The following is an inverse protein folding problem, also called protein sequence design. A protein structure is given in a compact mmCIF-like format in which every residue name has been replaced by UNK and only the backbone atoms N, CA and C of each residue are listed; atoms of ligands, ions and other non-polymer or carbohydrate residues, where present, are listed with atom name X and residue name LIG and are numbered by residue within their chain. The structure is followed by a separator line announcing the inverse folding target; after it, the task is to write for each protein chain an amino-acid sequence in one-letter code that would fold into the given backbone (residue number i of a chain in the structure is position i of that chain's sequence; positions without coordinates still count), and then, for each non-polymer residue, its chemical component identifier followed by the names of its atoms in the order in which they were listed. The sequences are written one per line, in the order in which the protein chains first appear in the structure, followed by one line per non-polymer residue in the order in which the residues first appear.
data_IF_313588018260
#
_entry.id   IF_313588018260
#
_cell.length_a   1.000
_cell.length_b   1.000
_cell.length_c   1.000
_cell.angle_alpha   90.00
_cell.angle_beta   90.00
_cell.angle_gamma   90.00
#
_symmetry.space_group_name_H-M   'P 1'
#
loop_
_entity.id
_entity.type
_entity.pdbx_description
1 polymer ?
#
# COMPACT_ATOMS: atom_id res chain seq x y z
N UNK A 1 -53.07 -18.86 31.27
CA UNK A 1 -51.00 -19.31 31.13
C UNK A 1 -50.45 -18.23 30.04
N UNK A 2 -51.26 -17.46 29.41
CA UNK A 2 -50.84 -16.63 28.12
C UNK A 2 -49.81 -15.37 28.54
N UNK A 3 -50.63 -14.98 29.21
CA UNK A 3 -49.91 -13.45 29.81
C UNK A 3 -48.46 -13.50 30.17
N UNK A 4 -48.02 -14.73 31.48
CA UNK A 4 -46.33 -14.47 31.15
C UNK A 4 -45.79 -14.99 30.08
N UNK A 5 -46.42 -16.13 29.22
CA UNK A 5 -45.75 -16.14 28.21
C UNK A 5 -45.08 -14.92 27.20
N UNK A 6 -45.94 -14.60 26.97
CA UNK A 6 -46.08 -12.96 26.20
C UNK A 6 -44.86 -12.59 26.54
N UNK A 7 -45.26 -11.75 28.09
CA UNK A 7 -44.23 -11.41 28.89
C UNK A 7 -42.28 -11.72 29.02
N UNK A 8 -42.68 -13.26 29.00
CA UNK A 8 -41.05 -13.82 28.81
C UNK A 8 -40.79 -13.72 27.08
N UNK A 9 -41.73 -13.97 26.55
CA UNK A 9 -41.09 -13.53 25.45
C UNK A 9 -40.55 -12.08 24.73
N UNK A 10 -41.68 -11.07 25.01
CA UNK A 10 -41.15 -9.86 24.93
C UNK A 10 -39.85 -9.34 25.41
N UNK A 11 -38.92 -10.15 26.85
CA UNK A 11 -38.01 -9.72 27.13
C UNK A 11 -36.89 -10.73 26.62
N UNK A 12 -37.62 -11.32 26.47
CA UNK A 12 -36.81 -12.67 25.41
C UNK A 12 -36.10 -11.47 23.64
N UNK A 13 -37.51 -10.63 23.32
CA UNK A 13 -37.32 -9.63 22.33
C UNK A 13 -36.37 -8.61 22.41
N UNK A 14 -36.62 -8.59 24.01
CA UNK A 14 -35.84 -6.96 23.90
C UNK A 14 -34.38 -7.10 24.86
N UNK A 15 -33.93 -8.58 25.15
CA UNK A 15 -32.60 -8.56 25.81
C UNK A 15 -31.10 -9.09 24.93
N UNK A 16 -31.71 -8.32 23.33
CA UNK A 16 -29.93 -8.55 22.65
C UNK A 16 -30.85 -7.62 21.80
N UNK A 17 -30.16 -6.22 22.38
CA UNK A 17 -30.03 -4.94 21.12
C UNK A 17 -28.68 -5.37 21.23
N UNK A 18 -27.87 -5.14 20.22
CA UNK A 18 -26.46 -5.34 19.59
C UNK A 18 -26.03 -4.11 20.74
N UNK A 19 -25.54 -4.62 21.56
CA UNK A 19 -24.57 -3.38 22.14
C UNK A 19 -23.84 -2.66 20.94
N UNK A 20 -24.03 -1.21 20.93
CA UNK A 20 -23.95 -0.45 19.37
C UNK A 20 -22.16 -0.67 19.44
N UNK A 21 -21.72 -1.64 18.49
CA UNK A 21 -20.49 -2.08 17.77
C UNK A 21 -19.70 -1.00 17.67
N UNK A 22 -20.17 0.42 18.17
CA UNK A 22 -19.34 1.89 17.62
C UNK A 22 -18.33 2.12 18.42
N UNK A 23 -17.76 1.13 19.55
CA UNK A 23 -16.46 1.39 20.78
C UNK A 23 -16.24 0.15 20.85
N UNK A 24 -15.26 -0.19 19.97
CA UNK A 24 -13.96 0.40 20.22
C UNK A 24 -13.02 -0.12 18.45
N UNK A 25 -12.58 0.93 17.69
CA UNK A 25 -12.27 -0.02 16.56
C UNK A 25 -10.67 -0.26 17.02
N UNK A 26 -10.26 -0.13 18.11
CA UNK A 26 -8.94 -0.64 18.40
C UNK A 26 -9.17 -1.86 19.01
N UNK A 27 -8.26 -2.80 18.06
CA UNK A 27 -7.73 -3.97 18.36
C UNK A 27 -6.85 -4.44 18.80
N UNK A 28 -5.97 -5.87 19.73
CA UNK A 28 -4.62 -5.94 20.51
C UNK A 28 -4.31 -6.18 18.58
N UNK A 29 -2.72 -6.33 18.85
CA UNK A 29 -1.66 -6.34 17.92
C UNK A 29 -1.77 -8.00 18.14
N UNK A 30 -1.97 -8.56 16.94
CA UNK A 30 -1.53 -9.96 16.70
C UNK A 30 -0.79 -10.41 15.79
N UNK A 31 -0.64 -9.79 14.89
CA UNK A 31 0.96 -10.00 14.19
C UNK A 31 2.25 -10.13 14.69
N UNK A 32 3.10 -11.04 14.76
CA UNK A 32 4.16 -11.75 15.83
C UNK A 32 5.07 -10.74 15.53
N UNK A 33 5.46 -10.38 14.53
CA UNK A 33 6.49 -9.33 13.74
C UNK A 33 6.14 -7.70 14.59
N UNK A 34 4.52 -7.91 14.78
CA UNK A 34 4.15 -6.32 15.50
C UNK A 34 4.26 -6.29 16.68
N UNK A 35 4.73 -6.88 17.18
CA UNK A 35 4.14 -7.67 18.93
C UNK A 35 6.05 -7.07 19.51
N UNK A 36 6.96 -6.85 18.22
CA UNK A 36 8.58 -6.50 18.88
C UNK A 36 8.57 -5.35 19.71
N UNK A 37 9.69 -5.29 20.82
CA UNK A 37 10.09 -3.99 21.55
C UNK A 37 9.88 -2.59 21.02
N UNK A 38 10.58 -2.76 19.71
CA UNK A 38 10.63 -1.65 18.98
C UNK A 38 10.11 -1.13 18.14
N UNK A 39 8.77 -1.31 18.05
CA UNK A 39 7.39 -0.99 17.84
C UNK A 39 6.58 0.05 18.56
N UNK A 40 6.64 -0.26 20.11
CA UNK A 40 5.99 1.00 20.90
C UNK A 40 4.74 1.15 21.24
N UNK A 41 4.01 0.35 20.48
CA UNK A 41 2.50 0.12 20.43
C UNK A 41 1.67 -1.38 20.87
N UNK A 42 0.62 -1.45 21.18
CA UNK A 42 0.17 -2.97 21.86
C UNK A 42 -1.31 -3.45 21.12
N UNK A 43 -1.73 -2.05 20.49
CA UNK A 43 -3.24 -1.69 19.67
C UNK A 43 -3.21 -1.45 18.53
N UNK A 44 -3.95 -1.67 17.82
CA UNK A 44 -3.97 -1.43 16.25
C UNK A 44 -5.30 -0.57 15.72
N UNK A 45 -5.58 0.09 15.21
CA UNK A 45 -6.82 0.68 14.46
C UNK A 45 -6.97 -0.26 12.97
N UNK A 46 -8.03 -0.88 12.80
CA UNK A 46 -8.72 -1.07 11.36
C UNK A 46 -9.94 -0.40 10.86
N UNK A 47 -9.78 0.11 9.84
CA UNK A 47 -9.17 -0.48 8.87
C UNK A 47 -7.60 0.09 8.27
N UNK A 48 -6.70 -0.44 8.15
CA UNK A 48 -5.43 -0.10 7.70
C UNK A 48 -5.35 1.12 6.80
N UNK A 49 -3.87 1.82 6.44
CA UNK A 49 -3.63 2.56 5.27
C UNK A 49 -3.81 1.66 3.57
N UNK A 50 -4.13 0.89 3.84
CA UNK A 50 -4.55 -0.30 2.55
C UNK A 50 -6.02 -0.41 2.37
N UNK A 51 -6.69 0.33 3.25
CA UNK A 51 -8.22 -0.49 3.81
C UNK A 51 -8.79 -1.56 4.35
N UNK A 52 -7.56 -2.38 4.33
CA UNK A 52 -7.48 -4.02 4.66
C UNK A 52 -8.57 -3.85 6.36
N UNK A 53 -9.27 -4.46 6.93
CA UNK A 53 -10.46 -4.59 7.28
C UNK A 53 -10.37 -5.55 8.84
N UNK A 54 -9.63 -6.19 8.45
CA UNK A 54 -8.76 -7.28 9.55
C UNK A 54 -7.53 -7.52 9.23
N UNK A 55 -6.79 -8.05 10.73
CA UNK A 55 -5.06 -8.10 10.85
C UNK A 55 -4.71 -9.46 9.99
N UNK A 56 -5.62 -10.36 9.97
CA UNK A 56 -5.14 -11.43 9.23
C UNK A 56 -4.90 -11.72 7.78
N UNK A 57 -5.50 -10.58 7.55
CA UNK A 57 -5.80 -10.04 6.19
C UNK A 57 -4.46 -9.28 5.72
N UNK A 58 -3.88 -7.84 6.68
CA UNK A 58 -3.26 -7.39 6.44
C UNK A 58 -2.09 -8.24 6.41
N UNK A 59 -1.96 -9.49 7.27
CA UNK A 59 -0.76 -10.43 7.85
C UNK A 59 0.17 -10.89 6.13
N UNK A 60 -0.70 -10.88 5.53
CA UNK A 60 -0.47 -10.99 3.93
C UNK A 60 0.39 -10.21 3.50
N UNK A 61 -0.16 -9.12 3.63
CA UNK A 61 1.10 -8.25 2.63
C UNK A 61 2.14 -7.55 3.23
N UNK A 62 2.34 -8.34 4.86
CA UNK A 62 3.59 -7.91 4.97
C UNK A 62 4.80 -9.00 4.03
N UNK A 63 5.81 -8.18 3.61
CA UNK A 63 6.62 -8.85 2.45
C UNK A 63 7.51 -9.74 2.90
N UNK A 64 7.37 -10.99 2.44
CA UNK A 64 8.24 -11.86 2.88
C UNK A 64 10.07 -11.88 3.35
N UNK A 65 10.55 -10.80 2.14
CA UNK A 65 11.96 -10.56 2.48
C UNK A 65 12.41 -10.18 4.34
N UNK A 66 11.21 -9.75 4.74
CA UNK A 66 11.41 -9.05 6.22
C UNK A 66 11.85 -10.61 7.52
N UNK A 67 10.76 -11.47 6.87
CA UNK A 67 11.01 -12.36 7.44
C UNK A 67 12.40 -13.34 7.42
N UNK A 68 13.09 -13.42 6.10
CA UNK A 68 14.46 -13.29 5.99
C UNK A 68 15.28 -12.83 6.66
N UNK A 69 15.05 -11.53 7.37
CA UNK A 69 16.54 -11.14 7.73
C UNK A 69 16.84 -11.10 8.82
N UNK A 70 18.00 -10.65 9.73
CA UNK A 70 18.61 -11.51 10.63
C UNK A 70 17.67 -10.43 11.77
N UNK A 71 16.70 -11.25 13.05
CA UNK A 71 15.94 -10.14 13.62
C UNK A 71 16.56 -8.65 14.49
N UNK A 72 17.82 -9.29 14.84
CA UNK A 72 19.02 -8.04 15.24
C UNK A 72 19.35 -7.10 14.50
N UNK A 73 18.84 -7.24 13.19
CA UNK A 73 19.82 -6.33 12.35
C UNK A 73 18.91 -4.76 12.24
N UNK A 74 19.79 -3.88 12.32
CA UNK A 74 19.45 -2.60 12.01
C UNK A 74 18.28 -2.46 10.51
N UNK A 75 18.41 -3.33 9.13
CA UNK A 75 17.65 -3.22 8.53
C UNK A 75 16.22 -3.82 9.29
N UNK A 76 16.44 -5.01 10.13
CA UNK A 76 14.90 -6.14 10.11
C UNK A 76 14.37 -4.67 11.10
N UNK A 77 14.80 -4.03 12.05
CA UNK A 77 14.49 -3.11 12.73
C UNK A 77 13.61 -1.98 11.66
N UNK A 78 14.15 -1.50 11.04
CA UNK A 78 13.77 -0.05 10.21
C UNK A 78 12.75 -0.62 9.33
N UNK A 79 12.47 -1.76 8.99
CA UNK A 79 12.20 -2.23 8.05
C UNK A 79 10.31 -3.08 8.80
N UNK A 80 10.81 -3.36 9.52
CA UNK A 80 10.19 -3.50 10.79
C UNK A 80 8.84 -2.30 11.59
N UNK A 81 9.57 -1.37 11.66
CA UNK A 81 9.28 -0.17 12.47
C UNK A 81 8.14 -0.21 10.79
N UNK A 82 8.67 0.15 10.28
CA UNK A 82 8.20 0.74 8.47
C UNK A 82 6.16 0.01 8.35
N UNK A 83 6.90 -1.13 8.27
CA UNK A 83 5.65 -2.23 7.75
C UNK A 83 4.75 -2.42 9.17
N UNK A 84 5.04 -2.16 10.24
CA UNK A 84 4.25 -2.42 11.35
C UNK A 84 3.07 -1.06 11.62
N UNK A 85 4.06 0.32 11.08
CA UNK A 85 3.01 1.59 11.35
C UNK A 85 2.13 1.56 10.11
N UNK A 86 2.37 0.83 8.88
CA UNK A 86 1.77 0.93 7.79
C UNK A 86 0.77 0.12 7.70
N UNK A 87 0.72 -1.36 7.99
CA UNK A 87 -0.27 -2.49 8.02
C UNK A 87 -0.77 -2.21 9.25
N UNK A 88 -0.34 -1.77 10.18
CA UNK A 88 -0.83 -2.77 11.59
C UNK A 88 -1.19 -1.22 12.80
N UNK A 89 -1.64 -0.03 11.70
CA UNK A 89 -0.93 1.48 12.13
C UNK A 89 -1.19 1.54 13.86
N UNK A 90 -0.74 1.99 14.61
CA UNK A 90 -0.88 2.30 15.78
C UNK A 90 -2.53 3.13 16.47
N UNK A 91 -2.94 2.66 17.16
CA UNK A 91 -4.17 2.90 17.91
C UNK A 91 -4.46 4.40 18.95
N UNK A 92 -4.40 5.27 18.16
CA UNK A 92 -5.17 7.05 18.80
C UNK A 92 -6.25 7.48 19.30
N UNK A 93 -5.87 8.32 19.32
CA UNK A 93 -7.59 8.83 20.05
C UNK A 93 -8.13 9.09 18.64
N UNK A 94 -7.54 9.32 17.69
CA UNK A 94 -7.97 9.93 16.17
C UNK A 94 -9.03 8.27 15.43
N UNK A 95 -10.36 8.81 15.28
CA UNK A 95 -11.05 8.02 14.42
C UNK A 95 -10.01 7.58 13.04
N UNK A 96 -9.62 8.06 12.86
CA UNK A 96 -8.45 7.73 11.37
C UNK A 96 -7.66 7.20 11.48
N UNK A 97 -7.13 6.39 11.01
CA UNK A 97 -5.58 5.75 10.47
C UNK A 97 -4.86 6.93 10.03
N UNK A 98 -3.66 7.16 11.08
CA UNK A 98 -2.58 7.93 10.83
C UNK A 98 -1.35 7.31 10.26
N UNK A 99 -0.67 7.27 9.21
CA UNK A 99 0.35 6.98 8.09
C UNK A 99 1.91 7.51 8.93
N UNK A 100 2.28 6.51 8.37
CA UNK A 100 3.73 6.82 9.33
C UNK A 100 4.43 8.02 8.37
N UNK A 101 5.45 8.71 9.03
CA UNK A 101 6.36 10.00 8.65
C UNK A 101 7.25 9.33 7.40
N UNK A 102 7.30 9.91 6.43
CA UNK A 102 8.04 9.69 5.68
C UNK A 102 9.93 9.02 5.99
N UNK A 103 10.14 10.45 6.98
CA UNK A 103 11.27 9.59 7.90
C UNK A 103 11.82 8.00 8.23
N UNK A 104 10.67 7.84 8.48
CA UNK A 104 10.73 6.41 8.52
C UNK A 104 11.05 5.08 7.82
N UNK A 105 10.11 5.72 6.35
CA UNK A 105 10.26 4.75 5.57
C UNK A 105 12.00 5.02 4.90
N UNK A 106 12.36 6.21 4.76
CA UNK A 106 13.68 6.61 4.20
C UNK A 106 15.08 5.57 5.08
N UNK A 107 14.72 5.80 6.57
CA UNK A 107 14.97 4.83 7.01
C UNK A 107 15.37 3.61 6.70
N UNK A 108 14.20 2.89 6.51
CA UNK A 108 13.99 1.28 6.10
C UNK A 108 14.96 1.36 5.04
N UNK A 109 14.16 2.12 3.88
CA UNK A 109 15.08 2.09 2.72
C UNK A 109 16.48 2.41 2.92
N UNK A 110 17.33 2.86 3.34
CA UNK A 110 18.78 3.11 3.66
C UNK A 110 19.66 2.13 4.43
N UNK A 111 18.76 1.61 5.38
CA UNK A 111 19.17 0.10 5.71
C UNK A 111 19.51 -0.83 5.13
N UNK A 112 18.09 -1.28 4.84
CA UNK A 112 17.46 -2.53 3.13
C UNK A 112 18.23 -2.41 1.91
N UNK A 113 18.64 -1.21 1.63
CA UNK A 113 18.53 -0.98 -0.07
C UNK A 113 19.88 -1.71 -0.71
N UNK A 114 20.71 -2.36 -0.03
CA UNK A 114 22.36 -2.96 -0.38
C UNK A 114 22.16 -4.31 -0.14
N UNK A 115 20.89 -4.53 0.93
CA UNK A 115 20.65 -6.17 1.21
C UNK A 115 19.71 -6.46 0.50
N UNK A 116 18.57 -5.70 -0.06
CA UNK A 116 17.38 -6.12 -1.03
C UNK A 116 18.03 -6.25 -2.82
N UNK A 117 19.03 -5.32 -3.04
CA UNK A 117 19.54 -5.34 -4.06
C UNK A 117 20.22 -6.92 -4.44
N UNK A 118 21.20 -7.07 -3.81
CA UNK A 118 22.21 -8.30 -3.83
C UNK A 118 21.67 -9.83 -3.51
N UNK A 119 20.17 -9.88 -2.95
CA UNK A 119 19.40 -11.30 -2.25
C UNK A 119 18.02 -10.74 -3.46
N UNK A 120 18.38 -9.96 -4.79
CA UNK A 120 17.71 -9.44 -5.82
C UNK A 120 15.83 -9.64 -5.47
N UNK A 121 15.94 -8.88 -4.34
CA UNK A 121 14.48 -8.25 -3.50
C UNK A 121 13.98 -6.81 -4.40
N UNK A 122 12.85 -6.61 -4.63
CA UNK A 122 12.30 -5.15 -5.00
C UNK A 122 11.81 -4.86 -3.87
N UNK A 123 11.98 -3.30 -3.62
CA UNK A 123 11.33 -2.70 -3.15
C UNK A 123 9.81 -2.24 -3.21
N UNK A 124 8.55 -2.76 -2.48
CA UNK A 124 6.76 -2.91 -2.65
C UNK A 124 6.63 -1.46 -2.95
N UNK A 125 6.04 -1.21 -3.65
CA UNK A 125 5.31 -0.16 -4.73
C UNK A 125 4.03 0.47 -3.39
N UNK A 126 3.85 -0.31 -2.27
CA UNK A 126 2.92 0.15 -1.05
C UNK A 126 4.22 1.21 -0.35
N UNK A 127 5.02 0.89 -0.26
CA UNK A 127 6.12 1.37 0.75
C UNK A 127 6.84 2.44 0.25
N UNK A 128 6.73 2.61 -0.64
CA UNK A 128 7.30 3.92 -1.52
C UNK A 128 7.18 4.96 -1.01
N UNK A 129 8.58 5.90 -0.66
CA UNK A 129 8.93 6.81 0.52
C UNK A 129 7.75 8.04 -0.12
N UNK A 130 7.66 8.56 -1.27
CA UNK A 130 6.86 9.49 -1.98
C UNK A 130 5.61 9.53 -1.23
N UNK A 131 5.04 8.55 -1.12
CA UNK A 131 3.41 8.10 -0.99
C UNK A 131 3.41 8.98 0.67
N UNK A 132 4.50 8.62 1.18
CA UNK A 132 3.81 9.17 2.72
C UNK A 132 4.11 10.88 2.51
N UNK A 133 3.66 11.49 3.91
CA UNK A 133 3.73 12.48 4.58
C UNK A 133 4.89 13.25 5.08
N UNK A 134 5.37 14.77 5.10
CA UNK A 134 6.61 14.63 5.51
C UNK A 134 5.69 15.60 6.68
N UNK A 135 6.85 15.51 7.93
CA UNK A 135 6.38 16.17 9.10
C UNK A 135 6.51 17.74 8.91
N UNK A 136 5.01 18.27 8.76
CA UNK A 136 4.78 19.70 8.16
C UNK A 136 3.32 20.28 8.92
N UNK A 137 3.55 21.91 8.94
CA UNK A 137 2.01 22.21 9.71
C UNK A 137 1.03 21.63 8.96
N UNK A 138 -0.06 20.95 9.23
CA UNK A 138 -1.57 20.51 8.64
C UNK A 138 -1.49 19.17 7.97
N UNK A 139 -0.11 18.04 8.43
CA UNK A 139 0.04 16.51 7.84
C UNK A 139 0.65 16.13 8.95
N UNK A 140 -0.48 15.10 9.65
CA UNK A 140 -0.32 14.28 11.41
C UNK A 140 0.47 12.98 10.49
N UNK A 141 1.76 12.54 11.28
CA UNK A 141 2.07 11.24 10.78
C UNK A 141 2.76 10.99 12.14
N UNK A 142 3.22 9.54 12.18
CA UNK A 142 3.80 8.67 13.68
C UNK A 142 4.99 8.76 12.86
N UNK A 143 5.92 8.24 14.28
CA UNK A 143 7.16 8.08 14.24
C UNK A 143 7.35 6.97 14.82
N UNK A 144 8.04 6.03 14.98
CA UNK A 144 8.11 5.05 16.42
C UNK A 144 8.89 6.31 17.04
N UNK A 145 8.82 5.24 18.69
CA UNK A 145 9.80 5.96 19.93
C UNK A 145 11.29 5.92 19.26
N UNK A 146 12.24 7.05 19.38
CA UNK A 146 13.52 6.70 19.06
C UNK A 146 14.27 5.35 20.71
N UNK A 147 14.50 4.96 19.89
CA UNK A 147 15.68 3.82 20.97
C UNK A 147 17.13 4.45 21.16
N UNK A 148 17.34 4.81 22.68
CA UNK A 148 18.10 5.50 23.22
C UNK A 148 19.46 4.44 23.39
N UNK A 149 20.54 4.39 22.11
CA UNK A 149 21.66 3.56 22.50
C UNK A 149 22.56 3.85 23.94
N UNK A 150 22.47 2.75 24.37
CA UNK A 150 23.37 3.28 25.76
C UNK A 150 24.51 4.27 25.80
N UNK A 151 25.03 5.08 25.05
CA UNK A 151 25.71 6.41 24.99
C UNK A 151 24.91 7.54 24.92
N UNK A 152 23.67 7.59 25.35
CA UNK A 152 22.94 8.91 25.79
C UNK A 152 23.14 9.68 24.07
N UNK A 153 23.42 9.53 23.39
CA UNK A 153 23.28 10.66 22.46
C UNK A 153 22.11 10.26 21.50
N UNK A 154 21.16 11.44 21.19
CA UNK A 154 20.05 10.94 20.28
C UNK A 154 20.56 10.17 18.83
N UNK A 155 20.13 9.44 18.65
CA UNK A 155 20.45 8.69 17.46
C UNK A 155 19.57 9.38 15.67
N UNK A 156 20.46 10.21 15.87
CA UNK A 156 20.47 10.76 14.49
C UNK A 156 21.33 10.18 13.66
N UNK A 157 22.20 9.84 14.05
CA UNK A 157 23.33 9.07 13.29
C UNK A 157 23.06 7.55 12.75
N UNK A 158 23.32 7.54 11.58
CA UNK A 158 23.60 5.69 10.95
C UNK A 158 24.59 5.45 12.39
N UNK A 159 23.87 4.04 12.86
CA UNK A 159 24.55 2.95 14.05
C UNK A 159 26.09 2.72 12.61
N UNK A 160 27.42 3.26 13.32
CA UNK A 160 28.53 2.86 12.35
C UNK A 160 28.52 1.58 13.24
N UNK A 161 28.25 0.30 12.41
CA UNK A 161 28.57 -1.03 12.70
C UNK A 161 30.03 -1.33 12.72
N UNK A 162 30.54 -1.92 13.50
CA UNK A 162 31.89 -2.23 12.77
C UNK A 162 31.82 -3.23 11.92
N UNK A 163 32.17 -2.40 10.66
CA UNK A 163 32.72 -3.73 9.62
C UNK A 163 33.25 -5.26 10.23
N UNK A 164 32.51 -6.09 10.13
CA UNK A 164 33.05 -7.60 10.29
C UNK A 164 33.37 -7.69 8.75
N UNK A 165 34.41 -7.17 9.20
CA UNK A 165 35.14 -7.59 7.70
C UNK A 165 35.07 -9.22 6.94
N UNK A 166 34.09 -9.73 6.06
CA UNK A 166 34.15 -10.16 4.76
C UNK A 166 35.25 -10.68 4.19
N UNK A 167 36.31 -11.57 4.31
CA UNK A 167 36.95 -11.40 3.68
C UNK A 167 36.94 -11.30 1.95
N UNK A 168 37.55 -9.54 1.59
CA UNK A 168 37.29 -9.44 0.08
C UNK A 168 38.52 -10.68 -0.40
N UNK A 169 37.29 -11.43 -0.85
CA UNK A 169 37.77 -12.65 -2.10
C UNK A 169 38.16 -11.16 -2.72
N UNK A 170 39.26 -11.78 -3.36
CA UNK A 170 40.03 -10.72 -4.54
C UNK A 170 39.70 -10.81 -5.88
N UNK A 171 38.95 -9.88 -6.80
CA UNK A 171 38.02 -9.76 -7.64
C UNK A 171 39.83 -10.01 -8.76
N UNK A 172 39.70 -10.84 -9.56
CA UNK A 172 40.97 -10.95 -10.96
C UNK A 172 40.75 -9.68 -11.05
N UNK A 173 42.44 -9.13 -11.03
CA UNK A 173 42.84 -8.10 -11.74
C UNK A 173 42.93 -7.86 -13.56
N UNK A 174 41.96 -7.51 -13.71
CA UNK A 174 41.89 -7.18 -15.37
C UNK A 174 42.82 -6.38 -15.46
N UNK A 175 44.18 -6.16 -16.48
CA UNK A 175 44.92 -5.49 -16.85
C UNK A 175 43.77 -4.22 -17.70
N UNK A 176 43.55 -3.43 -17.26
CA UNK A 176 43.44 -2.34 -18.23
C UNK A 176 44.11 -2.28 -19.43
N UNK A 177 44.08 -2.88 -20.68
CA UNK A 177 44.05 -2.62 -21.70
C UNK A 177 43.71 -1.06 -22.39
N UNK A 178 44.76 -0.29 -22.18
CA UNK A 178 44.95 1.39 -23.29
C UNK A 178 43.96 0.41 -24.52
N UNK A 179 43.10 1.75 -24.82
CA UNK A 179 42.49 1.90 -26.17
C UNK A 179 42.21 3.19 -26.31
N UNK A 180 42.86 3.84 -27.06
CA UNK A 180 42.65 5.00 -27.64
C UNK A 180 41.35 5.91 -28.43
N UNK A 181 41.06 6.89 -28.13
CA UNK A 181 39.93 7.42 -28.29
C UNK A 181 40.02 7.11 -30.22
N UNK A 182 39.42 6.05 -30.94
CA UNK A 182 39.04 6.99 -32.53
C UNK A 182 37.33 7.46 -32.29
N UNK A 183 38.13 8.89 -32.97
CA UNK A 183 36.98 9.57 -33.51
C UNK A 183 35.67 8.74 -34.75
N UNK A 184 35.23 8.24 -34.85
CA UNK A 184 34.25 7.91 -35.57
C UNK A 184 32.88 8.79 -35.72
N UNK A 185 32.60 9.21 -37.03
CA UNK A 185 31.19 9.90 -37.47
C UNK A 185 29.71 9.23 -37.05
N UNK A 186 29.01 10.29 -36.83
CA UNK A 186 28.08 9.86 -36.54
C UNK A 186 27.25 9.68 -37.66
N UNK A 187 26.60 8.38 -37.91
CA UNK A 187 25.26 8.34 -38.57
C UNK A 187 23.60 8.58 -37.48
N UNK A 188 22.46 8.87 -38.33
CA UNK A 188 21.86 8.85 -37.44
C UNK A 188 20.63 7.45 -37.26
N UNK A 189 21.06 6.75 -36.28
CA UNK A 189 19.84 5.63 -35.98
C UNK A 189 18.53 6.16 -35.45
N UNK A 190 17.76 6.27 -36.66
CA UNK A 190 16.31 6.40 -36.15
C UNK A 190 16.41 4.79 -35.51
N UNK A 191 16.27 5.28 -33.83
CA UNK A 191 15.80 3.94 -33.30
C UNK A 191 14.33 4.34 -32.68
N UNK A 192 13.06 3.94 -32.97
CA UNK A 192 11.94 4.04 -32.48
C UNK A 192 11.89 3.26 -31.07
N UNK A 193 11.90 3.63 -30.01
CA UNK A 193 12.20 3.24 -29.01
C UNK A 193 10.90 2.03 -28.75
N UNK A 194 11.23 0.90 -27.97
CA UNK A 194 10.14 0.02 -27.30
C UNK A 194 9.80 0.18 -25.84
N UNK A 195 8.87 0.50 -25.82
CA UNK A 195 8.41 0.75 -23.99
C UNK A 195 8.61 -0.99 -23.69
N UNK A 196 9.47 -0.55 -22.26
CA UNK A 196 9.53 -2.23 -21.47
C UNK A 196 8.64 -2.16 -20.23
N UNK A 197 7.57 -3.06 -20.31
CA UNK A 197 6.30 -3.07 -19.03
C UNK A 197 5.20 -3.66 -19.94
N UNK A 198 4.48 -3.70 -18.75
CA UNK A 198 2.99 -4.56 -19.31
C UNK A 198 1.95 -4.06 -20.46
N UNK A 199 2.62 -2.89 -21.33
CA UNK A 199 1.83 -2.28 -22.32
C UNK A 199 2.38 -2.89 -23.60
N UNK A 200 3.72 -3.70 -23.31
CA UNK A 200 4.18 -4.51 -24.57
C UNK A 200 3.12 -5.22 -25.44
N UNK A 201 2.33 -6.10 -24.82
CA UNK A 201 0.75 -6.30 -25.79
C UNK A 201 0.31 -4.85 -26.83
N UNK A 202 0.40 -3.94 -25.88
CA UNK A 202 -0.59 -2.51 -26.93
C UNK A 202 0.33 -2.41 -28.08
N UNK A 203 1.99 -2.15 -27.65
CA UNK A 203 2.59 -2.04 -29.01
C UNK A 203 2.36 -2.73 -29.56
N UNK A 204 2.84 -3.99 -29.53
CA UNK A 204 2.68 -5.00 -30.62
C UNK A 204 1.09 -5.26 -31.54
N UNK A 205 -0.42 -5.10 -30.92
CA UNK A 205 -1.28 -4.54 -31.31
C UNK A 205 -1.36 -3.45 -31.76
N UNK A 206 -0.76 -2.09 -31.86
CA UNK A 206 -1.21 -1.09 -32.45
C UNK A 206 -0.10 -1.23 -33.80
N UNK A 207 0.86 -1.96 -33.91
CA UNK A 207 2.15 -2.12 -34.78
C UNK A 207 1.00 -2.95 -35.89
N UNK A 208 0.64 -3.83 -35.59
CA UNK A 208 -0.34 -4.83 -36.15
C UNK A 208 -1.55 -4.06 -37.12
N UNK A 209 -2.42 -2.95 -36.47
CA UNK A 209 -3.54 -2.21 -36.84
C UNK A 209 -2.86 -0.96 -37.44
N UNK A 210 -1.56 -0.76 -37.36
CA UNK A 210 -1.05 0.42 -38.49
C UNK A 210 -0.22 0.25 -40.22
N UNK A 211 -0.30 -0.76 -40.06
CA UNK A 211 -0.22 -1.83 -41.48
C UNK A 211 -1.28 -1.64 -42.29
N UNK A 212 -1.50 -1.62 -43.91
CA UNK A 212 -2.52 -1.89 -44.23
C UNK A 212 -1.83 -2.82 -45.64
N UNK A 213 -2.66 -3.96 -45.53
CA UNK A 213 -2.69 -4.82 -46.61
C UNK A 213 -1.15 -5.67 -46.86
N UNK A 214 -1.21 -6.99 -46.58
CA UNK A 214 -0.63 -7.78 -47.48
C UNK A 214 -1.76 -8.79 -47.79
N UNK A 215 -2.31 -9.51 -49.14
CA UNK A 215 -3.11 -10.24 -49.08
C UNK A 215 -3.11 -11.86 -49.41
N UNK A 216 -1.69 -12.09 -48.47
CA UNK A 216 -1.25 -13.57 -48.66
C UNK A 216 -0.74 -14.36 -47.41
N UNK A 217 -1.75 -13.96 -46.75
CA UNK A 217 -1.94 -14.80 -45.09
C UNK A 217 -3.10 -15.92 -45.59
N UNK A 218 -2.88 -17.10 -44.38
CA UNK A 218 -3.61 -18.49 -44.47
C UNK A 218 -5.17 -17.69 -44.19
N UNK A 219 -5.97 -18.26 -44.99
CA UNK A 219 -7.60 -17.39 -44.53
C UNK A 219 -7.83 -18.70 -43.21
N UNK A 220 -8.15 -17.60 -42.28
CA UNK A 220 -8.87 -18.11 -41.44
C UNK A 220 -9.83 -19.14 -41.33
N UNK A 221 -10.20 -20.51 -40.76
CA UNK A 221 -11.08 -21.33 -40.78
C UNK A 221 -12.44 -20.72 -40.15
N UNK A 222 -13.81 -20.48 -40.63
CA UNK A 222 -14.78 -20.33 -40.15
C UNK A 222 -15.49 -20.73 -38.75
N UNK A 223 -15.01 -20.65 -37.19
CA UNK A 223 -15.55 -21.17 -36.61
C UNK A 223 -15.63 -20.53 -35.09
N UNK A 224 -15.21 -19.32 -35.26
CA UNK A 224 -15.70 -18.77 -34.15
C UNK A 224 -17.02 -17.29 -34.48
N UNK A 225 -17.84 -18.13 -34.00
CA UNK A 225 -19.44 -17.77 -34.27
C UNK A 225 -19.07 -16.21 -34.05
N UNK A 226 -19.94 -15.21 -34.02
CA UNK A 226 -20.33 -14.21 -33.08
C UNK A 226 -20.26 -14.56 -31.65
N UNK A 227 -21.35 -15.53 -31.49
CA UNK A 227 -21.78 -15.67 -30.30
C UNK A 227 -20.80 -16.20 -29.25
N UNK A 228 -19.41 -16.90 -30.13
CA UNK A 228 -18.29 -17.09 -29.15
C UNK A 228 -17.21 -15.38 -28.41
N UNK A 229 -17.81 -14.54 -29.12
CA UNK A 229 -16.60 -13.29 -28.82
C UNK A 229 -17.64 -12.96 -28.00
N UNK A 230 -19.18 -12.82 -28.03
CA UNK A 230 -20.54 -12.60 -27.46
C UNK A 230 -20.20 -13.07 -25.63
N UNK A 231 -20.00 -14.44 -25.97
CA UNK A 231 -20.16 -15.54 -24.81
C UNK A 231 -18.89 -14.89 -23.67
N UNK A 232 -17.64 -14.37 -24.70
CA UNK A 232 -16.40 -14.10 -23.74
C UNK A 232 -16.40 -12.47 -23.00
N UNK A 233 -17.17 -12.37 -23.22
CA UNK A 233 -17.56 -10.49 -23.37
C UNK A 233 -18.52 -9.91 -22.62
N UNK A 234 -19.43 -11.22 -22.67
CA UNK A 234 -20.47 -11.05 -21.40
C UNK A 234 -19.99 -10.83 -19.87
N UNK A 235 -19.26 -11.95 -19.03
CA UNK A 235 -18.82 -11.21 -18.10
C UNK A 235 -18.02 -9.91 -17.83
N UNK A 236 -16.95 -9.65 -18.96
CA UNK A 236 -16.37 -8.34 -18.72
C UNK A 236 -17.46 -7.23 -18.76
N UNK A 237 -18.54 -7.29 -19.65
CA UNK A 237 -19.63 -6.17 -19.56
C UNK A 237 -20.33 -6.45 -18.43
N UNK A 238 -20.70 -6.90 -17.65
CA UNK A 238 -21.65 -7.18 -16.56
C UNK A 238 -20.30 -6.85 -15.45
N UNK A 239 -19.33 -7.04 -15.42
CA UNK A 239 -18.80 -6.63 -14.52
C UNK A 239 -18.49 -5.42 -14.59
N UNK A 240 -18.22 -4.64 -16.04
CA UNK A 240 -18.15 -2.75 -16.33
C UNK A 240 -19.01 -2.07 -15.33
N UNK A 241 -20.83 -2.88 -15.81
CA UNK A 241 -21.86 -2.63 -15.71
C UNK A 241 -22.03 -2.38 -13.79
N UNK A 242 -21.83 -3.36 -13.06
CA UNK A 242 -21.63 -3.45 -11.75
C UNK A 242 -20.60 -2.25 -10.88
N UNK A 243 -19.63 -2.05 -12.04
CA UNK A 243 -18.48 -1.36 -11.60
C UNK A 243 -19.11 0.46 -11.62
N UNK A 244 -19.82 0.41 -13.12
CA UNK A 244 -20.84 1.65 -12.99
C UNK A 244 -21.55 2.11 -12.00
N UNK A 245 -22.72 0.94 -11.48
CA UNK A 245 -23.25 1.27 -10.80
C UNK A 245 -22.82 1.48 -9.39
N UNK A 246 -21.40 1.01 -9.00
CA UNK A 246 -20.93 1.42 -7.57
C UNK A 246 -20.31 2.77 -7.72
N UNK A 247 -19.88 3.26 -8.83
CA UNK A 247 -19.51 4.12 -8.81
C UNK A 247 -20.83 6.04 -9.37
N UNK A 248 -21.75 5.20 -9.24
CA UNK A 248 -22.90 5.68 -9.10
C UNK A 248 -23.14 6.15 -8.02
N UNK A 249 -23.69 4.84 -6.96
CA UNK A 249 -23.53 4.37 -5.76
C UNK A 249 -22.45 5.62 -4.90
N UNK A 250 -21.45 5.38 -5.23
CA UNK A 250 -20.85 6.32 -4.35
C UNK A 250 -20.79 8.25 -4.95
N UNK A 251 -20.93 8.37 -5.46
CA UNK A 251 -21.17 9.74 -6.03
C UNK A 251 -22.55 10.47 -5.48
N UNK A 252 -23.61 9.27 -5.39
CA UNK A 252 -24.53 9.37 -4.68
C UNK A 252 -24.70 9.85 -2.76
N UNK A 253 -24.22 8.90 -2.34
CA UNK A 253 -23.42 8.63 -1.26
C UNK A 253 -22.28 10.26 -0.61
N UNK A 254 -21.44 10.37 -1.75
CA UNK A 254 -21.03 11.89 -1.22
C UNK A 254 -21.62 13.06 -1.46
N UNK A 255 -22.63 13.09 -2.74
CA UNK A 255 -23.76 13.92 -2.40
C UNK A 255 -24.72 14.16 -1.36
N UNK A 256 -25.19 12.74 -0.74
CA UNK A 256 -25.90 12.74 0.35
C UNK A 256 -25.09 13.33 1.59
N UNK A 257 -23.75 13.10 1.98
CA UNK A 257 -22.93 13.29 2.83
C UNK A 257 -22.54 15.11 2.92
N UNK A 258 -22.62 15.67 1.38
CA UNK A 258 -22.20 16.68 1.48
C UNK A 258 -23.89 17.92 1.62
N UNK A 259 -25.14 17.50 1.53
CA UNK A 259 -26.39 17.77 2.12
C UNK A 259 -26.21 17.93 3.13
N UNK A 260 -25.97 16.63 4.08
CA UNK A 260 -26.54 16.26 5.37
C UNK A 260 -25.03 17.16 6.37
N UNK A 261 -24.04 17.40 5.31
CA UNK A 261 -22.93 18.36 6.25
C UNK A 261 -23.27 20.09 5.92
N UNK A 262 -24.09 20.24 5.15
CA UNK A 262 -24.54 21.63 4.92
C UNK A 262 -26.34 21.85 5.59
N UNK A 263 -26.82 20.42 5.83
CA UNK A 263 -27.96 20.82 7.18
C UNK A 263 -27.24 21.11 8.82
N UNK A 264 -26.54 20.60 8.84
CA UNK A 264 -25.67 20.32 9.84
C UNK A 264 -25.05 21.96 10.11
N UNK A 265 -24.31 22.78 9.40
CA UNK A 265 -24.12 23.75 9.27
C UNK A 265 -25.01 25.18 9.41
N UNK A 266 -26.42 24.68 8.65
CA UNK A 266 -27.18 25.68 8.51
C UNK A 266 -27.78 26.12 10.11
N UNK A 267 -27.82 24.51 10.38
CA UNK A 267 -28.57 24.20 12.19
C UNK A 267 -27.40 24.71 13.01
N UNK A 268 -25.90 25.27 13.09
CA UNK A 268 -25.20 25.48 14.04
C UNK A 268 -25.46 27.10 13.38
N UNK A 269 -25.61 27.38 12.57
CA UNK A 269 -25.65 28.75 12.89
C UNK A 269 -26.81 28.98 12.68
N UNK A 270 -28.05 28.43 12.97
CA UNK A 270 -29.22 28.77 13.30
C UNK A 270 -29.50 29.12 15.08
N UNK A 271 -28.71 27.88 15.32
CA UNK A 271 -28.49 27.57 16.51
C UNK A 271 -27.24 28.58 17.84
N UNK A 272 -26.30 29.07 16.48
CA UNK A 272 -25.23 30.27 17.48
C UNK A 272 -25.96 31.49 16.19
N UNK A 273 -26.70 32.02 16.04
CA UNK A 273 -27.00 33.16 15.42
C UNK A 273 -25.52 34.41 16.10
N UNK A 274 -24.81 34.65 15.29
CA UNK A 274 -23.41 35.81 15.60
C UNK A 274 -24.70 37.30 15.54
N UNK A 275 -24.84 37.48 17.26
CA UNK A 275 -24.88 38.94 17.75
C UNK A 275 -24.32 40.15 17.05
N UNK A 276 -24.45 40.49 15.90
CA UNK A 276 -24.15 42.02 15.57
C UNK A 276 -24.62 43.31 16.87
#
# INVERSE_FOLDING_TARGET
MDRLVLLLAMAMAYGQTPVSAALTRCEAVTEPLCQHRDIGYNQTIMPNLYNQQKQLEARRAVPQWLRDLPEESQCARDARQLVCYTLFPVCTILETTVPPCRKVCVRAQESCGELMERNGYQWPEGLRCETLPEERHGMLCVTPPETIDTDGRMSTARPDWPDRRVPVIPTPRWSESTVEPRTTTARPATSTAEPAGPLSHLWSLWSALASPSDPSGPRPSPSSTAADVESALGPIRDMLERLQRIAQLQEENMRLQQEKLRLEIQLLQRKFPREQ
#
